data_IF_804515260081
#
_entry.id   IF_804515260081
#
_cell.length_a   1.000
_cell.length_b   1.000
_cell.length_c   1.000
_cell.angle_alpha   90.00
_cell.angle_beta   90.00
_cell.angle_gamma   90.00
#
_symmetry.space_group_name_H-M   'P 1'
#
loop_
_entity.id
_entity.type
_entity.pdbx_description
1 polymer ?
#
# COMPACT_ATOMS: atom_id res chain seq x y z
N UNK A 1 -15.22 81.89 -47.05
CA UNK A 1 -13.37 81.77 -46.72
C UNK A 1 -14.24 81.43 -45.16
N UNK A 2 -13.50 80.37 -44.70
CA UNK A 2 -12.22 79.82 -45.28
C UNK A 2 -11.64 78.22 -44.43
N UNK A 3 -11.65 77.64 -45.30
CA UNK A 3 -11.51 76.02 -44.53
C UNK A 3 -9.98 75.86 -44.14
N UNK A 4 -10.18 74.94 -43.01
CA UNK A 4 -9.16 73.61 -42.65
C UNK A 4 -9.55 73.27 -41.55
N UNK A 5 -9.41 72.07 -40.69
CA UNK A 5 -8.81 70.97 -40.66
C UNK A 5 -8.13 70.59 -39.41
N UNK A 6 -8.54 69.57 -38.32
CA UNK A 6 -7.96 68.79 -37.68
C UNK A 6 -8.90 67.71 -37.37
N UNK A 7 -9.10 66.54 -37.68
CA UNK A 7 -8.15 65.54 -37.34
C UNK A 7 -7.91 65.18 -35.90
N UNK A 8 -8.87 63.94 -35.54
CA UNK A 8 -8.46 62.98 -34.60
C UNK A 8 -9.83 62.19 -34.28
N UNK A 9 -9.51 60.95 -35.25
CA UNK A 9 -10.89 59.70 -35.36
C UNK A 9 -9.98 59.04 -33.71
N UNK A 10 -11.02 58.73 -32.36
CA UNK A 10 -10.65 57.60 -31.33
C UNK A 10 -11.56 56.37 -31.89
N UNK A 11 -10.22 55.82 -32.82
CA UNK A 11 -10.69 54.43 -32.95
C UNK A 11 -10.38 53.55 -31.39
N UNK A 12 -10.99 53.22 -30.83
CA UNK A 12 -10.95 52.14 -29.44
C UNK A 12 -11.03 51.25 -30.00
N UNK A 13 -9.72 51.17 -30.35
CA UNK A 13 -8.93 49.39 -30.76
C UNK A 13 -9.54 48.42 -30.13
N UNK A 14 -10.28 47.30 -29.99
CA UNK A 14 -10.77 46.21 -29.12
C UNK A 14 -9.70 45.72 -29.37
N UNK A 15 -8.36 45.46 -28.65
CA UNK A 15 -7.05 44.38 -28.50
C UNK A 15 -8.26 43.16 -27.46
N UNK A 16 -8.88 42.33 -28.26
CA UNK A 16 -8.44 41.13 -27.49
C UNK A 16 -7.55 40.97 -26.97
N UNK A 17 -6.88 40.83 -25.68
CA UNK A 17 -6.74 40.33 -25.22
C UNK A 17 -7.43 39.15 -24.44
N UNK A 18 -7.06 37.79 -26.04
CA UNK A 18 -6.71 36.23 -25.17
C UNK A 18 -6.00 36.40 -23.88
N UNK A 19 -6.15 36.67 -23.17
CA UNK A 19 -5.92 35.23 -21.82
C UNK A 19 -5.93 34.32 -22.31
N UNK A 20 -4.72 33.55 -22.41
CA UNK A 20 -4.77 32.06 -22.24
C UNK A 20 -4.89 31.95 -20.77
N UNK A 21 -6.21 31.56 -20.49
CA UNK A 21 -6.14 30.57 -18.90
C UNK A 21 -5.60 29.83 -19.35
N UNK A 22 -3.87 29.44 -19.14
CA UNK A 22 -3.48 28.55 -18.55
C UNK A 22 -3.77 27.98 -17.12
N UNK A 23 -4.99 27.31 -17.58
CA UNK A 23 -5.37 26.82 -16.13
C UNK A 23 -4.50 25.92 -15.50
N UNK A 24 -3.18 25.71 -14.72
CA UNK A 24 -2.16 25.78 -13.75
C UNK A 24 -3.16 24.89 -12.80
N UNK A 25 -4.09 24.59 -12.44
CA UNK A 25 -4.65 23.98 -11.32
C UNK A 25 -3.97 22.47 -11.23
N UNK A 26 -1.99 22.51 -11.12
CA UNK A 26 -1.13 21.96 -10.46
C UNK A 26 -1.56 21.91 -8.82
N UNK A 27 -0.86 21.71 -7.93
CA UNK A 27 -1.07 21.89 -6.39
C UNK A 27 0.62 23.08 -6.64
N UNK A 28 0.11 24.02 -6.23
CA UNK A 28 1.32 25.25 -5.85
C UNK A 28 2.21 25.02 -5.78
N UNK A 29 2.72 23.83 -5.32
CA UNK A 29 4.07 23.53 -4.57
C UNK A 29 4.84 21.87 -5.48
N UNK A 30 3.90 21.87 -6.50
CA UNK A 30 4.65 21.15 -7.59
C UNK A 30 5.59 21.50 -8.51
N UNK A 31 6.79 20.64 -8.70
CA UNK A 31 7.93 21.33 -10.06
C UNK A 31 7.15 21.00 -11.12
N UNK A 32 5.93 19.63 -11.46
CA UNK A 32 5.21 18.70 -12.07
C UNK A 32 4.12 20.02 -12.72
N UNK A 33 3.57 20.31 -12.61
CA UNK A 33 2.53 20.90 -12.64
C UNK A 33 1.29 19.89 -12.41
N UNK A 34 1.04 19.18 -11.24
CA UNK A 34 0.24 17.97 -10.66
C UNK A 34 0.43 16.85 -11.40
N UNK A 35 1.98 16.59 -11.64
CA UNK A 35 1.95 15.68 -12.42
C UNK A 35 3.38 14.25 -11.63
N UNK A 36 2.91 13.01 -11.32
CA UNK A 36 3.74 12.95 -10.60
C UNK A 36 3.91 11.08 -11.64
N UNK A 37 4.95 11.04 -12.30
CA UNK A 37 4.81 10.59 -13.60
C UNK A 37 5.30 9.34 -13.08
N UNK A 38 7.07 9.83 -12.05
CA UNK A 38 7.89 8.75 -11.76
C UNK A 38 8.09 9.15 -10.16
N UNK A 39 8.94 8.27 -9.68
CA UNK A 39 9.11 8.73 -8.35
C UNK A 39 8.90 7.30 -7.25
N UNK A 40 8.42 8.17 -5.97
CA UNK A 40 8.28 6.71 -4.84
C UNK A 40 7.37 8.03 -3.75
N UNK A 41 6.28 6.64 -4.27
CA UNK A 41 4.43 6.98 -3.03
C UNK A 41 4.97 6.19 -2.12
N UNK A 42 4.45 6.78 -0.65
CA UNK A 42 4.61 6.40 0.66
C UNK A 42 2.92 6.49 0.92
N UNK A 43 2.55 5.49 1.11
CA UNK A 43 0.93 5.89 1.89
C UNK A 43 1.09 5.52 3.44
N UNK A 44 0.39 7.03 3.91
CA UNK A 44 -0.11 6.80 5.52
C UNK A 44 -1.07 7.00 6.11
N UNK A 45 -1.23 6.10 6.98
CA UNK A 45 -2.29 5.85 7.61
C UNK A 45 -3.31 6.72 7.84
N UNK A 46 -2.43 7.84 8.66
CA UNK A 46 -3.02 8.62 9.41
C UNK A 46 -3.60 8.32 10.89
N UNK A 47 -3.95 9.10 12.09
CA UNK A 47 -5.01 8.51 13.13
C UNK A 47 -6.43 8.00 12.88
N UNK A 48 -6.51 7.22 13.68
CA UNK A 48 -7.93 6.45 13.70
C UNK A 48 -8.71 7.90 13.76
N UNK A 49 -9.93 8.24 13.26
CA UNK A 49 -11.02 9.00 13.56
C UNK A 49 -10.40 10.64 12.78
N UNK A 50 -9.24 10.83 12.72
CA UNK A 50 -8.98 11.85 12.53
C UNK A 50 -8.53 12.38 11.14
N UNK A 51 -9.46 11.92 9.68
CA UNK A 51 -9.44 12.32 8.34
C UNK A 51 -8.20 12.85 7.64
N UNK A 52 -7.02 12.25 8.66
CA UNK A 52 -5.78 12.86 8.04
C UNK A 52 -4.85 11.62 7.05
N UNK A 53 -5.41 10.67 6.83
CA UNK A 53 -4.63 9.87 5.90
C UNK A 53 -4.11 10.88 4.67
N UNK A 54 -3.34 10.41 4.44
CA UNK A 54 -2.43 11.26 2.85
C UNK A 54 -1.16 9.74 2.08
N UNK A 55 -1.50 10.68 0.89
CA UNK A 55 0.17 10.13 0.40
C UNK A 55 1.33 11.25 0.11
N UNK A 56 2.61 10.66 0.58
CA UNK A 56 3.68 11.33 0.43
C UNK A 56 4.30 11.16 -0.78
N UNK A 57 4.43 12.30 -1.99
CA UNK A 57 5.40 12.20 -3.20
C UNK A 57 7.39 12.25 -2.44
N UNK A 58 7.64 11.28 -3.14
CA UNK A 58 9.54 11.96 -3.28
C UNK A 58 9.78 11.54 -4.31
N UNK A 59 10.93 12.38 -5.13
CA UNK A 59 11.81 12.66 -6.40
C UNK A 59 12.91 12.43 -5.94
N UNK A 60 13.49 11.16 -5.96
CA UNK A 60 14.82 10.55 -5.99
C UNK A 60 15.75 11.74 -6.67
N UNK A 61 15.44 11.83 -7.74
CA UNK A 61 16.46 13.07 -8.40
C UNK A 61 16.14 14.67 -8.05
N UNK A 62 15.81 14.99 -7.17
CA UNK A 62 15.56 16.29 -6.21
C UNK A 62 16.50 16.14 -4.73
N UNK A 63 16.72 17.45 -5.20
CA UNK A 63 17.11 17.23 -3.20
C UNK A 63 16.24 17.12 -2.06
N UNK A 64 16.10 16.79 -0.67
CA UNK A 64 15.63 17.35 -0.29
C UNK A 64 15.57 18.38 0.61
N UNK A 65 14.37 18.83 0.70
CA UNK A 65 14.17 20.08 0.95
C UNK A 65 12.78 20.61 1.11
N UNK A 66 12.68 21.63 1.18
CA UNK A 66 11.05 22.35 1.61
C UNK A 66 10.17 22.00 0.51
N UNK A 67 10.43 21.54 -0.46
CA UNK A 67 9.79 21.12 -1.91
C UNK A 67 10.02 20.03 -1.99
N UNK A 68 10.67 19.26 -1.91
CA UNK A 68 10.51 17.36 -1.91
C UNK A 68 11.18 17.15 -0.28
N UNK A 69 10.13 16.14 0.16
CA UNK A 69 9.02 15.06 -0.02
C UNK A 69 7.63 16.09 -0.06
N UNK A 70 7.09 15.70 -0.91
CA UNK A 70 5.62 16.32 -1.06
C UNK A 70 4.18 15.79 -0.47
N UNK A 71 4.08 16.10 0.52
CA UNK A 71 2.99 15.68 1.17
C UNK A 71 1.59 16.21 1.01
N UNK A 72 0.16 15.51 1.37
CA UNK A 72 -0.92 15.37 1.15
C UNK A 72 -1.24 15.81 -0.53
N UNK A 73 -0.57 14.83 -1.70
CA UNK A 73 -0.63 14.78 -2.80
C UNK A 73 -2.29 14.72 -3.35
N UNK A 74 -2.64 13.49 -2.98
CA UNK A 74 -4.67 13.48 -2.91
C UNK A 74 -5.15 14.77 -2.14
N UNK A 75 -5.05 14.89 -1.37
CA UNK A 75 -5.75 16.58 -0.96
C UNK A 75 -5.46 17.61 -1.95
N UNK A 76 -3.79 17.71 -2.28
CA UNK A 76 -3.81 19.08 -3.20
C UNK A 76 -4.72 18.65 -4.61
N UNK A 77 -4.49 17.42 -5.29
CA UNK A 77 -5.08 16.99 -6.53
C UNK A 77 -6.72 17.25 -6.42
N UNK A 78 -7.19 17.49 -5.11
CA UNK A 78 -8.55 17.26 -5.02
C UNK A 78 -8.98 18.54 -4.59
N UNK A 79 -8.72 19.43 -4.90
CA UNK A 79 -9.34 20.78 -4.09
C UNK A 79 -9.59 20.78 -2.45
N UNK A 80 -8.67 19.96 -2.05
CA UNK A 80 -8.73 19.95 -0.45
C UNK A 80 -9.32 19.06 -0.15
N UNK A 81 -10.29 17.78 -1.17
CA UNK A 81 -11.00 16.80 -0.33
C UNK A 81 -9.95 15.76 0.82
N UNK A 82 -10.68 15.62 1.81
CA UNK A 82 -9.44 14.08 2.11
C UNK A 82 -10.22 12.93 2.06
N UNK A 83 -8.85 12.62 1.97
CA UNK A 83 -8.63 10.72 1.50
C UNK A 83 -9.44 9.49 2.71
N UNK A 84 -9.07 10.15 3.75
CA UNK A 84 -9.81 9.91 5.16
C UNK A 84 -8.91 9.51 5.92
N UNK A 85 -9.21 8.17 7.09
CA UNK A 85 -8.93 7.60 8.12
C UNK A 85 -8.18 6.39 7.99
N UNK A 86 -7.21 5.96 8.27
CA UNK A 86 -6.29 5.30 8.17
C UNK A 86 -6.19 4.41 6.55
N UNK A 87 -5.34 5.09 6.30
CA UNK A 87 -5.08 4.63 4.65
C UNK A 87 -4.41 3.36 4.91
N UNK A 88 -5.18 2.00 4.32
CA UNK A 88 -4.74 0.74 4.99
C UNK A 88 -3.24 -0.15 3.81
N UNK A 89 -3.70 0.83 2.69
CA UNK A 89 -3.31 -0.24 1.68
C UNK A 89 -3.06 0.37 0.52
N UNK A 90 -2.57 0.69 -0.61
CA UNK A 90 -3.18 0.73 -1.92
C UNK A 90 -2.46 -0.84 -3.15
N UNK A 91 -3.14 -0.32 -4.30
CA UNK A 91 -3.28 -1.53 -5.27
C UNK A 91 -3.28 -0.45 -6.79
N UNK A 92 -2.03 -0.64 -7.51
CA UNK A 92 -1.84 -0.19 -8.37
C UNK A 92 -2.69 -1.00 -9.79
N UNK A 93 -3.48 -0.75 -10.90
CA UNK A 93 -3.59 -1.41 -12.03
C UNK A 93 -3.53 -0.41 -13.10
N UNK A 94 -3.15 -0.65 -14.23
CA UNK A 94 -3.06 0.54 -15.35
C UNK A 94 -2.27 1.69 -14.75
N UNK A 95 -3.67 2.70 -15.33
CA UNK A 95 -3.71 3.65 -14.57
C UNK A 95 -4.15 4.78 -13.35
N UNK A 96 -4.72 3.47 -13.01
CA UNK A 96 -5.61 3.53 -11.39
C UNK A 96 -4.47 3.25 -10.19
N UNK A 97 -4.19 3.97 -9.47
CA UNK A 97 -4.33 3.42 -7.80
C UNK A 97 -5.49 3.32 -7.07
N UNK A 98 -5.95 2.42 -6.53
CA UNK A 98 -7.34 2.06 -5.59
C UNK A 98 -6.54 2.50 -4.20
N UNK A 99 -6.67 2.84 -3.59
CA UNK A 99 -6.02 3.40 -2.01
C UNK A 99 -7.34 2.67 -1.19
N UNK A 100 -7.34 1.91 -0.13
CA UNK A 100 -8.18 1.51 0.68
C UNK A 100 -7.94 1.92 1.76
N UNK A 101 -8.74 2.34 2.44
CA UNK A 101 -9.33 3.51 3.60
C UNK A 101 -10.21 3.01 4.63
N UNK A 102 -9.01 2.46 5.19
CA UNK A 102 -9.72 1.29 6.79
C UNK A 102 -10.94 1.85 7.13
N UNK A 103 -10.66 2.75 8.09
CA UNK A 103 -11.63 3.51 8.64
C UNK A 103 -12.98 4.29 8.36
N UNK A 104 -12.46 4.19 6.97
CA UNK A 104 -13.33 5.38 5.76
C UNK A 104 -14.43 4.34 5.20
N UNK A 105 -14.27 3.23 5.62
CA UNK A 105 -14.92 1.69 4.53
C UNK A 105 -15.21 2.04 3.36
N UNK A 106 -13.97 2.07 2.93
CA UNK A 106 -14.33 2.59 0.85
C UNK A 106 -12.93 2.41 0.52
N UNK A 107 -13.10 1.90 -0.90
CA UNK A 107 -11.61 2.33 -1.77
C UNK A 107 -11.94 3.81 -2.13
N UNK A 108 -11.02 4.68 -2.50
CA UNK A 108 -10.74 5.84 -3.30
C UNK A 108 -9.72 5.16 -4.50
N UNK A 109 -10.75 5.53 -5.84
CA UNK A 109 -9.66 5.21 -6.92
C UNK A 109 -9.01 6.37 -7.56
N UNK A 110 -7.60 6.84 -7.99
CA UNK A 110 -7.30 7.83 -8.59
C UNK A 110 -6.38 7.32 -9.59
N UNK A 111 -6.31 8.70 -10.60
CA UNK A 111 -5.64 8.66 -11.89
C UNK A 111 -4.00 8.26 -10.71
N UNK A 112 -3.11 7.55 -11.23
CA UNK A 112 -1.90 6.84 -10.85
C UNK A 112 -0.67 8.24 -10.94
N UNK A 113 -1.11 9.08 -12.05
CA UNK A 113 -0.10 9.94 -12.00
C UNK A 113 -0.43 11.48 -11.40
N UNK A 114 -1.94 12.26 -12.20
CA UNK A 114 -2.25 12.94 -11.45
C UNK A 114 -2.88 13.14 -9.93
N UNK A 115 -3.06 11.82 -8.84
CA UNK A 115 -3.67 11.57 -7.75
C UNK A 115 -5.02 12.17 -8.24
N UNK A 116 -5.81 13.23 -9.12
CA UNK A 116 -6.93 13.37 -9.29
C UNK A 116 -8.04 12.07 -8.93
N UNK A 117 -9.31 12.15 -8.19
CA UNK A 117 -10.19 10.93 -7.69
C UNK A 117 -10.57 10.82 -9.06
N UNK A 118 -10.85 9.65 -8.87
CA UNK A 118 -12.03 9.45 -10.60
C UNK A 118 -13.09 8.30 -9.97
N UNK A 119 -13.36 7.81 -8.73
CA UNK A 119 -14.25 7.29 -8.40
C UNK A 119 -14.10 6.76 -6.88
N UNK A 120 -15.14 6.38 -5.97
CA UNK A 120 -15.00 5.75 -4.54
C UNK A 120 -15.94 4.46 -4.73
N UNK A 121 -15.71 3.06 -4.40
CA UNK A 121 -15.84 2.08 -4.15
C UNK A 121 -16.36 2.21 -2.74
N UNK A 122 -17.65 2.59 -2.33
CA UNK A 122 -18.22 2.68 -1.22
C UNK A 122 -19.59 1.99 -0.54
N UNK A 123 -19.29 0.84 -1.04
CA UNK A 123 -20.85 0.21 -1.42
C UNK A 123 -21.74 -0.52 0.23
N UNK A 124 -21.49 0.31 0.79
CA UNK A 124 -22.12 -0.16 2.34
C UNK A 124 -22.13 -1.22 3.10
N UNK A 125 -22.80 -2.57 2.92
CA UNK A 125 -22.48 -3.96 4.20
C UNK A 125 -21.57 -4.64 3.00
N UNK A 126 -21.45 -3.85 1.77
CA UNK A 126 -19.94 -4.57 0.86
C UNK A 126 -18.77 -4.42 0.80
N UNK A 127 -18.19 -3.07 2.15
CA UNK A 127 -16.65 -2.77 2.16
C UNK A 127 -17.26 -2.45 3.72
N UNK A 128 -16.82 -3.10 4.65
CA UNK A 128 -16.53 -2.98 6.03
C UNK A 128 -15.19 -3.21 6.50
N UNK A 129 -14.49 -2.39 6.84
CA UNK A 129 -12.96 -2.42 8.00
C UNK A 129 -12.41 -3.00 6.42
N UNK A 130 -12.40 -2.57 5.40
CA UNK A 130 -11.61 -2.96 4.64
C UNK A 130 -9.79 -2.81 4.73
N UNK A 131 -9.02 -3.81 4.24
CA UNK A 131 -7.77 -4.46 4.43
C UNK A 131 -7.06 -4.48 2.90
N UNK A 132 -6.89 -5.40 2.17
CA UNK A 132 -6.00 -5.28 1.18
C UNK A 132 -6.81 -5.45 -0.60
N UNK A 133 -6.03 -5.50 -1.32
CA UNK A 133 -6.38 -5.43 -2.90
C UNK A 133 -5.73 -6.39 -3.53
N UNK A 134 -6.39 -7.66 -4.29
CA UNK A 134 -5.38 -8.24 -5.65
C UNK A 134 -6.21 -8.33 -6.50
N UNK A 135 -5.90 -8.43 -7.74
CA UNK A 135 -6.97 -8.73 -9.12
C UNK A 135 -6.24 -9.63 -9.77
N UNK A 136 -7.15 -9.79 -10.74
CA UNK A 136 -7.46 -10.50 -12.21
C UNK A 136 -7.78 -9.51 -12.81
N UNK A 137 -7.95 -9.97 -14.49
CA UNK A 137 -7.88 -8.96 -15.72
C UNK A 137 -9.40 -8.31 -15.13
N UNK A 138 -10.24 -8.66 -14.73
CA UNK A 138 -11.42 -8.67 -14.79
C UNK A 138 -12.18 -8.02 -13.68
N UNK A 139 -11.61 -8.51 -12.36
CA UNK A 139 -11.84 -8.46 -10.79
C UNK A 139 -10.93 -7.87 -9.89
N UNK A 140 -11.53 -6.94 -9.02
CA UNK A 140 -10.85 -6.67 -7.91
C UNK A 140 -11.20 -7.30 -6.63
N UNK A 141 -10.55 -8.20 -5.71
CA UNK A 141 -10.75 -8.66 -4.74
C UNK A 141 -10.16 -8.05 -3.49
N UNK A 142 -10.84 -7.80 -2.33
CA UNK A 142 -10.86 -6.67 -1.75
C UNK A 142 -11.25 -7.66 0.01
N UNK A 143 -10.17 -7.89 0.97
CA UNK A 143 -10.22 -8.15 2.23
C UNK A 143 -10.91 -7.44 3.04
N UNK A 144 -12.04 -8.11 3.98
CA UNK A 144 -12.95 -7.56 4.87
C UNK A 144 -12.94 -7.78 6.23
N UNK A 145 -13.25 -7.05 7.21
CA UNK A 145 -12.86 -7.78 8.52
C UNK A 145 -14.38 -7.26 8.64
N UNK A 146 -15.29 -6.59 8.21
CA UNK A 146 -16.72 -6.90 8.89
C UNK A 146 -16.79 -5.94 9.72
N UNK A 147 -17.78 -6.52 10.68
CA UNK A 147 -17.84 -5.66 12.00
C UNK A 147 -16.40 -6.88 12.97
N UNK A 148 -15.14 -5.83 13.63
CA UNK A 148 -14.51 -6.09 14.01
C UNK A 148 -14.50 -7.41 15.31
N UNK A 149 -15.72 -6.84 16.20
CA UNK A 149 -17.02 -7.60 17.19
C UNK A 149 -17.29 -8.93 16.79
N UNK A 150 -17.28 -8.89 15.21
CA UNK A 150 -18.12 -10.88 14.90
C UNK A 150 -16.95 -11.44 13.96
N UNK A 151 -16.75 -12.70 14.77
CA UNK A 151 -15.53 -13.47 14.12
C UNK A 151 -16.11 -14.30 13.03
N UNK A 152 -17.47 -13.56 12.60
CA UNK A 152 -18.49 -15.05 11.08
C UNK A 152 -19.02 -13.82 10.18
N UNK A 153 -18.25 -12.52 9.90
CA UNK A 153 -18.97 -11.50 9.05
C UNK A 153 -17.64 -11.11 8.35
N UNK A 154 -16.55 -12.23 8.20
CA UNK A 154 -15.33 -11.35 7.68
C UNK A 154 -15.91 -12.41 6.14
N UNK A 155 -15.04 -11.36 4.95
CA UNK A 155 -15.12 -11.74 3.71
C UNK A 155 -14.40 -11.23 2.78
N UNK A 156 -14.21 -11.71 1.55
CA UNK A 156 -14.02 -11.01 0.63
C UNK A 156 -14.96 -10.20 -0.58
N UNK A 157 -14.72 -9.31 -1.01
CA UNK A 157 -15.78 -8.71 -1.75
C UNK A 157 -15.18 -8.59 -2.97
N UNK A 158 -15.78 -8.94 -4.20
CA UNK A 158 -15.91 -8.88 -5.60
C UNK A 158 -16.40 -7.88 -6.48
N UNK A 159 -15.54 -6.89 -7.16
CA UNK A 159 -16.17 -6.11 -8.23
C UNK A 159 -15.23 -6.01 -9.11
N UNK A 160 -16.63 -5.40 -10.47
CA UNK A 160 -15.55 -5.70 -11.39
C UNK A 160 -14.95 -4.26 -11.91
N UNK A 161 -13.70 -4.69 -12.64
CA UNK A 161 -12.85 -3.88 -12.46
C UNK A 161 -13.25 -2.80 -14.21
N UNK A 162 -14.50 -2.84 -14.76
CA UNK A 162 -14.87 -2.16 -15.97
C UNK A 162 -15.49 -1.17 -15.57
N UNK A 163 -16.56 -1.09 -14.40
CA UNK A 163 -17.07 -0.11 -13.99
C UNK A 163 -17.54 0.10 -12.25
N UNK A 164 -16.46 -0.97 -11.35
CA UNK A 164 -16.49 -0.69 -10.05
C UNK A 164 -17.72 -1.38 -9.48
N UNK A 165 -18.47 -1.63 -10.04
CA UNK A 165 -20.25 -2.57 -9.45
C UNK A 165 -19.33 -3.86 -8.74
N UNK A 166 -20.26 -3.78 -7.65
CA UNK A 166 -20.28 -5.26 -6.95
C UNK A 166 -20.51 -6.21 -7.24
N UNK A 167 -20.03 -7.84 -7.41
CA UNK A 167 -20.11 -8.67 -7.91
C UNK A 167 -21.09 -10.04 -6.62
N UNK A 168 -19.60 -9.64 -5.76
CA UNK A 168 -20.71 -10.50 -4.43
C UNK A 168 -19.55 -10.46 -3.63
N UNK A 169 -19.60 -11.38 -2.30
CA UNK A 169 -18.70 -12.30 -1.31
C UNK A 169 -18.61 -13.39 -1.25
N UNK A 170 -17.11 -13.55 -0.53
CA UNK A 170 -17.07 -14.66 -0.11
C UNK A 170 -16.59 -14.39 1.42
N UNK A 171 -17.92 -15.34 2.29
CA UNK A 171 -17.44 -15.82 3.31
C UNK A 171 -16.24 -16.47 3.72
N UNK A 172 -15.26 -15.91 4.24
CA UNK A 172 -13.78 -16.48 5.37
C UNK A 172 -13.84 -16.51 6.52
N UNK A 173 -12.79 -16.88 6.41
CA UNK A 173 -12.54 -17.09 8.60
C UNK A 173 -11.86 -16.07 8.70
N UNK A 174 -12.42 -15.54 10.12
CA UNK A 174 -11.78 -14.37 10.76
C UNK A 174 -10.46 -13.56 10.64
N UNK A 175 -10.38 -12.55 10.14
CA UNK A 175 -9.67 -11.48 9.98
C UNK A 175 -8.48 -11.74 8.72
N UNK A 176 -9.05 -11.49 7.87
CA UNK A 176 -8.63 -11.73 6.19
C UNK A 176 -7.59 -10.60 6.43
N UNK A 177 -6.30 -10.40 5.81
CA UNK A 177 -5.81 -9.58 5.55
C UNK A 177 -5.01 -9.35 4.26
N UNK A 178 -3.66 -9.71 3.75
CA UNK A 178 -3.14 -9.83 2.25
C UNK A 178 -3.49 -11.06 1.91
N UNK A 179 -3.48 -11.03 1.12
CA UNK A 179 -3.92 -11.92 -0.35
C UNK A 179 -2.86 -12.06 -1.86
N UNK A 180 -3.13 -13.45 -2.40
CA UNK A 180 -2.43 -13.54 -3.31
C UNK A 180 -3.42 -14.25 -4.32
N UNK A 181 -3.59 -13.66 -5.83
CA UNK A 181 -4.02 -14.24 -6.26
C UNK A 181 -3.38 -15.19 -7.52
N UNK A 182 -3.54 -16.21 -7.57
CA UNK A 182 -3.05 -17.49 -8.55
C UNK A 182 -3.28 -18.28 -9.10
N UNK A 183 -3.60 -18.29 -10.51
CA UNK A 183 -4.50 -19.54 -11.27
C UNK A 183 -5.80 -19.85 -10.73
N UNK A 184 -6.68 -18.75 -10.54
CA UNK A 184 -7.73 -18.61 -10.22
C UNK A 184 -7.98 -19.00 -8.93
N UNK A 185 -7.36 -18.83 -8.49
CA UNK A 185 -7.02 -19.09 -6.26
C UNK A 185 -7.19 -17.97 -5.74
N UNK A 186 -7.42 -17.63 -4.88
CA UNK A 186 -6.82 -16.61 -3.74
C UNK A 186 -6.60 -17.42 -2.94
N UNK A 187 -4.92 -16.41 -2.12
CA UNK A 187 -4.46 -17.03 -0.96
C UNK A 187 -4.15 -16.04 0.20
N UNK A 188 -5.62 -16.33 1.34
CA UNK A 188 -5.96 -15.39 2.05
C UNK A 188 -5.20 -15.70 3.75
N UNK A 189 -4.48 -14.55 3.75
CA UNK A 189 -3.79 -14.79 5.20
C UNK A 189 -4.93 -14.61 6.37
N UNK A 190 -5.21 -15.25 7.17
CA UNK A 190 -6.24 -15.69 8.29
C UNK A 190 -5.66 -14.72 9.38
N UNK A 191 -5.40 -13.26 9.56
CA UNK A 191 -4.33 -13.04 11.18
C UNK A 191 -5.69 -13.33 12.18
N UNK A 192 -6.69 -13.45 11.86
CA UNK A 192 -7.78 -13.72 12.96
C UNK A 192 -8.21 -12.55 13.90
N UNK A 193 -8.36 -10.89 13.03
CA UNK A 193 -9.10 -9.83 13.91
C UNK A 193 -8.20 -9.32 15.20
N UNK A 194 -8.83 -9.11 16.04
CA UNK A 194 -8.71 -8.81 17.60
C UNK A 194 -7.80 -10.01 18.07
N UNK A 195 -8.03 -11.46 17.79
CA UNK A 195 -7.39 -12.68 18.05
C UNK A 195 -6.65 -12.94 17.89
N UNK A 196 -6.58 -14.40 17.87
CA UNK A 196 -5.15 -15.45 16.78
C UNK A 196 -5.72 -16.03 15.84
N UNK A 197 -5.60 -16.08 14.46
CA UNK A 197 -5.51 -16.69 13.21
C UNK A 197 -4.14 -17.20 12.90
N UNK A 198 -4.83 -18.62 12.48
CA UNK A 198 -2.93 -19.59 12.27
C UNK A 198 -3.04 -19.96 10.58
N UNK A 199 -4.17 -19.40 9.88
CA UNK A 199 -4.07 -20.27 8.68
C UNK A 199 -4.19 -19.36 7.47
N UNK A 200 -3.94 -20.04 5.78
CA UNK A 200 -3.95 -19.67 4.75
C UNK A 200 -5.21 -20.36 4.71
N UNK A 201 -6.64 -18.76 3.92
CA UNK A 201 -7.56 -20.02 3.46
C UNK A 201 -7.12 -19.43 1.83
N UNK A 202 -7.31 -21.31 1.22
CA UNK A 202 -6.92 -20.90 -0.29
C UNK A 202 -8.88 -21.56 -0.83
N UNK A 203 -9.15 -19.89 -1.50
CA UNK A 203 -10.19 -19.82 -2.27
C UNK A 203 -10.33 -20.41 -3.64
N UNK A 204 -11.40 -20.85 -4.18
CA UNK A 204 -10.82 -21.32 -5.69
C UNK A 204 -12.39 -20.29 -6.44
N UNK A 205 -12.09 -19.13 -7.05
CA UNK A 205 -12.56 -17.86 -7.47
C UNK A 205 -13.85 -18.65 -8.04
N UNK A 206 -13.95 -19.55 -8.97
CA UNK A 206 -15.13 -19.79 -10.03
C UNK A 206 -16.24 -20.82 -8.79
N UNK A 207 -15.42 -22.06 -8.07
CA UNK A 207 -16.02 -23.13 -7.52
C UNK A 207 -16.69 -22.48 -6.32
N UNK A 208 -15.91 -21.64 -5.39
CA UNK A 208 -16.07 -21.00 -3.76
C UNK A 208 -15.29 -22.44 -2.85
N UNK A 209 -15.08 -23.57 -3.26
CA UNK A 209 -14.69 -24.15 -2.80
C UNK A 209 -13.33 -23.46 -1.71
N UNK A 210 -13.16 -24.23 -0.64
CA UNK A 210 -12.15 -23.78 0.47
C UNK A 210 -11.51 -24.53 1.18
N UNK A 211 -10.25 -24.60 1.44
CA UNK A 211 -9.44 -25.11 1.94
C UNK A 211 -8.28 -24.76 3.06
N UNK A 212 -8.26 -24.90 3.91
CA UNK A 212 -7.20 -24.16 5.13
C UNK A 212 -5.77 -24.58 5.11
N UNK A 213 -4.84 -23.91 5.25
CA UNK A 213 -3.27 -24.52 5.21
C UNK A 213 -3.10 -23.99 6.80
N UNK A 214 -2.90 -25.05 7.51
CA UNK A 214 -1.88 -23.89 8.86
C UNK A 214 -0.52 -23.62 8.50
N UNK A 215 -0.19 -22.25 9.27
CA UNK A 215 1.27 -21.87 8.76
C UNK A 215 1.82 -20.88 9.80
N UNK A 216 1.15 -21.27 11.05
CA UNK A 216 2.10 -20.87 12.21
C UNK A 216 0.93 -19.47 12.32
N UNK A 217 0.62 -19.12 13.82
CA UNK A 217 -0.32 -18.05 14.89
C UNK A 217 0.49 -16.83 13.82
N UNK A 218 -0.82 -15.84 13.75
CA UNK A 218 -0.56 -14.25 12.96
C UNK A 218 -0.36 -14.16 12.04
N UNK A 219 -0.80 -14.82 10.86
CA UNK A 219 0.17 -14.89 9.52
C UNK A 219 -0.20 -13.01 8.89
N UNK A 220 0.91 -12.82 8.67
CA UNK A 220 1.15 -11.17 7.88
C UNK A 220 1.03 -10.55 6.70
N UNK A 221 1.87 -11.33 5.92
CA UNK A 221 2.13 -11.51 4.67
C UNK A 221 2.51 -12.85 3.79
N UNK A 222 2.48 -12.88 2.53
CA UNK A 222 2.45 -13.83 1.55
C UNK A 222 2.80 -13.57 0.35
N UNK A 223 3.58 -14.23 -0.42
CA UNK A 223 3.81 -14.27 -1.42
C UNK A 223 3.56 -15.96 -2.38
N UNK A 224 3.45 -15.41 -3.88
CA UNK A 224 3.61 -17.31 -4.48
C UNK A 224 4.75 -16.92 -5.59
N UNK A 225 5.82 -17.43 -5.73
CA UNK A 225 7.20 -17.61 -6.73
C UNK A 225 7.20 -19.14 -6.59
N UNK A 226 7.94 -19.40 -7.60
CA UNK A 226 8.46 -20.60 -8.30
C UNK A 226 7.58 -21.99 -7.69
N UNK A 227 5.59 -21.84 -8.16
CA UNK A 227 4.69 -22.59 -7.73
C UNK A 227 4.92 -23.04 -6.43
N UNK A 228 5.44 -22.04 -5.67
CA UNK A 228 5.27 -21.93 -3.89
C UNK A 228 4.80 -21.03 -2.99
N UNK A 229 3.92 -21.31 -2.51
CA UNK A 229 3.51 -20.22 -1.54
C UNK A 229 4.50 -19.94 -0.29
N UNK A 230 4.95 -18.66 -0.06
CA UNK A 230 5.35 -18.51 1.20
C UNK A 230 4.87 -17.68 2.39
N UNK A 231 4.86 -17.62 3.17
CA UNK A 231 3.71 -17.16 4.42
C UNK A 231 5.04 -16.79 4.97
N UNK A 232 4.71 -15.74 5.79
CA UNK A 232 5.27 -15.34 7.28
C UNK A 232 4.18 -15.28 8.02
N UNK A 233 4.36 -15.38 9.47
CA UNK A 233 3.56 -15.84 10.50
C UNK A 233 4.53 -14.92 11.68
N UNK A 234 4.10 -13.72 12.04
CA UNK A 234 5.04 -12.89 13.57
C UNK A 234 4.44 -14.10 14.39
N UNK A 235 3.42 -14.71 14.94
CA UNK A 235 3.66 -15.38 16.08
C UNK A 235 3.11 -13.85 17.27
N UNK A 236 2.29 -14.62 18.39
CA UNK A 236 1.57 -14.27 19.31
C UNK A 236 2.74 -13.17 20.21
N UNK A 237 2.58 -12.13 20.10
CA UNK A 237 3.40 -11.21 20.96
C UNK A 237 2.94 -10.89 21.96
N UNK A 238 1.75 -10.63 22.40
CA UNK A 238 0.84 -10.45 23.39
C UNK A 238 0.49 -11.66 24.02
N UNK A 239 0.23 -11.57 25.49
CA UNK A 239 -0.27 -12.43 25.95
C UNK A 239 0.18 -13.70 26.28
N UNK A 240 -0.52 -15.12 25.68
CA UNK A 240 0.35 -16.22 25.75
C UNK A 240 1.50 -16.70 24.70
N UNK A 241 2.60 -15.88 24.50
CA UNK A 241 3.50 -15.71 23.78
C UNK A 241 3.64 -16.86 22.93
N UNK A 242 3.75 -16.73 21.45
CA UNK A 242 4.20 -17.42 20.48
C UNK A 242 5.26 -17.32 19.18
N UNK A 243 6.19 -18.05 19.00
CA UNK A 243 7.00 -17.53 18.27
C UNK A 243 7.00 -17.51 16.62
N UNK A 244 7.65 -16.89 15.69
CA UNK A 244 7.18 -16.49 14.66
C UNK A 244 7.58 -17.79 13.72
N UNK A 245 6.88 -17.70 12.12
CA UNK A 245 7.52 -18.67 11.68
C UNK A 245 7.30 -18.52 9.81
N UNK A 246 8.00 -19.28 9.26
CA UNK A 246 7.81 -18.86 7.64
C UNK A 246 7.74 -20.04 7.15
N UNK A 247 6.60 -20.22 6.54
CA UNK A 247 6.12 -21.59 5.84
C UNK A 247 6.21 -21.56 3.98
N UNK A 248 6.70 -22.79 3.71
CA UNK A 248 6.97 -23.02 2.29
C UNK A 248 6.34 -24.11 1.96
N UNK A 249 4.83 -23.55 1.00
CA UNK A 249 4.02 -24.37 1.22
C UNK A 249 4.08 -24.85 -0.59
N UNK A 250 4.17 -25.64 -1.65
CA UNK A 250 4.22 -26.41 -2.25
C UNK A 250 2.80 -26.60 -3.39
N UNK A 251 2.41 -25.61 -3.80
CA UNK A 251 1.11 -25.68 -4.60
C UNK A 251 0.59 -26.91 -5.59
N UNK A 252 1.85 -27.49 -5.64
CA UNK A 252 0.59 -29.07 -6.65
C UNK A 252 1.17 -30.11 -5.36
N UNK A 253 2.12 -30.25 -4.19
CA UNK A 253 2.43 -31.41 -3.63
C UNK A 253 1.69 -31.32 -2.61
N UNK A 254 1.48 -29.92 -2.02
CA UNK A 254 0.88 -29.76 -0.76
C UNK A 254 2.00 -29.87 0.31
N UNK A 255 3.18 -30.51 0.02
CA UNK A 255 4.36 -30.65 0.86
C UNK A 255 4.69 -28.97 1.14
N UNK A 256 4.80 -28.94 2.96
CA UNK A 256 5.69 -27.84 4.12
C UNK A 256 6.91 -28.01 4.39
N UNK A 257 7.13 -27.16 4.04
CA UNK A 257 8.74 -26.54 4.71
C UNK A 257 8.34 -25.62 6.30
N UNK A 258 8.31 -26.11 7.13
CA UNK A 258 8.52 -24.95 8.11
C UNK A 258 9.41 -24.33 8.59
N UNK A 259 9.23 -23.07 9.02
CA UNK A 259 10.93 -22.34 9.43
C UNK A 259 11.01 -21.80 10.52
N UNK A 260 11.02 -22.49 11.92
CA UNK A 260 10.32 -21.68 13.35
C UNK A 260 11.71 -20.81 13.25
N UNK A 261 11.09 -19.20 14.15
CA UNK A 261 12.17 -18.49 14.69
C UNK A 261 12.54 -18.84 16.15
N UNK A 262 12.83 -18.07 16.86
CA UNK A 262 13.42 -18.49 18.31
C UNK A 262 11.84 -17.90 18.85
N UNK A 263 12.23 -18.24 20.37
CA UNK A 263 11.09 -17.64 21.17
C UNK A 263 11.81 -16.00 20.92
N UNK A 264 10.75 -15.05 21.04
CA UNK A 264 10.34 -13.27 21.61
C UNK A 264 11.09 -12.80 19.86
N UNK A 265 11.20 -13.86 18.90
CA UNK A 265 11.22 -13.21 17.54
C UNK A 265 10.26 -13.12 16.88
N UNK A 266 9.71 -12.06 16.79
CA UNK A 266 8.58 -11.72 15.85
C UNK A 266 8.77 -10.87 14.64
N UNK A 267 8.74 -11.59 13.26
CA UNK A 267 9.20 -11.17 12.19
C UNK A 267 8.06 -10.35 11.35
N UNK A 268 8.38 -9.37 10.16
CA UNK A 268 7.20 -9.26 9.49
C UNK A 268 7.56 -8.60 8.14
N UNK A 269 6.83 -7.74 7.72
CA UNK A 269 6.98 -7.24 6.40
C UNK A 269 8.06 -8.09 5.31
N UNK A 270 7.42 -9.17 5.16
CA UNK A 270 7.99 -10.31 3.82
C UNK A 270 7.83 -9.29 2.50
N UNK A 271 8.71 -9.40 1.84
CA UNK A 271 8.75 -9.18 0.21
C UNK A 271 9.59 -10.33 -0.51
N UNK A 272 9.49 -10.82 -1.70
CA UNK A 272 9.90 -11.18 -2.64
C UNK A 272 10.86 -10.11 -3.34
N UNK A 273 11.82 -10.19 -3.77
CA UNK A 273 12.10 -9.71 -4.92
C UNK A 273 13.56 -10.73 -5.64
N UNK A 274 13.69 -10.33 -6.96
CA UNK A 274 15.11 -10.99 -7.23
C UNK A 274 15.31 -12.41 -7.32
N UNK A 275 14.05 -13.26 -6.91
CA UNK A 275 14.18 -14.73 -6.36
C UNK A 275 14.75 -14.94 -4.81
N UNK A 276 14.50 -13.70 -3.98
CA UNK A 276 15.11 -13.77 -2.42
C UNK A 276 13.86 -13.60 -1.94
N UNK A 277 13.41 -13.50 -0.40
CA UNK A 277 12.76 -13.42 0.68
C UNK A 277 13.68 -12.20 2.01
N UNK A 278 13.08 -11.30 1.58
CA UNK A 278 13.50 -10.15 2.34
C UNK A 278 12.57 -10.46 3.67
N UNK A 279 12.66 -10.03 4.97
CA UNK A 279 11.97 -9.78 5.91
C UNK A 279 12.69 -8.98 6.86
N UNK A 280 11.58 -8.15 8.05
CA UNK A 280 12.33 -7.30 9.18
C UNK A 280 12.52 -7.99 10.00
N UNK A 281 13.46 -7.92 11.06
CA UNK A 281 13.43 -8.87 12.60
C UNK A 281 14.00 -8.12 13.30
N UNK A 282 13.28 -7.15 14.81
CA UNK A 282 14.25 -6.65 15.37
C UNK A 282 15.26 -5.04 14.45
N UNK A 283 14.12 -4.42 13.65
CA UNK A 283 14.57 -3.41 12.81
C UNK A 283 16.30 -3.59 12.10
N UNK A 284 15.97 -4.91 12.15
CA UNK A 284 17.20 -5.48 10.82
C UNK A 284 16.31 -6.10 10.14
N UNK A 285 17.11 -6.04 8.58
CA UNK A 285 16.85 -6.02 7.78
C UNK A 285 17.42 -8.09 7.13
N UNK A 286 16.90 -8.96 7.22
CA UNK A 286 17.43 -10.69 6.34
C UNK A 286 16.74 -10.67 5.28
N UNK A 287 17.57 -11.64 4.25
CA UNK A 287 17.58 -11.79 3.49
C UNK A 287 17.59 -13.40 3.35
N UNK A 288 16.99 -14.33 2.73
CA UNK A 288 17.40 -15.92 2.07
C UNK A 288 16.45 -16.10 0.69
N UNK A 289 17.51 -17.18 0.12
CA UNK A 289 17.33 -17.74 -1.08
C UNK A 289 15.68 -18.34 -1.18
N UNK A 290 15.04 -18.39 -2.06
CA UNK A 290 13.74 -19.39 -1.89
C UNK A 290 13.92 -20.60 -1.95
N UNK A 291 14.78 -21.27 -2.24
CA UNK A 291 15.11 -22.24 -2.04
C UNK A 291 15.58 -22.93 -0.23
N UNK A 292 16.35 -21.98 -0.05
CA UNK A 292 16.56 -22.40 1.49
C UNK A 292 15.86 -23.02 2.73
N UNK A 293 16.15 -23.97 3.07
CA UNK A 293 15.81 -25.03 4.12
C UNK A 293 16.03 -24.36 5.51
N UNK A 294 16.35 -23.45 5.65
CA UNK A 294 17.12 -23.10 7.15
C UNK A 294 16.98 -21.26 7.31
N UNK A 295 16.78 -20.79 8.12
CA UNK A 295 16.52 -18.94 8.58
C UNK A 295 17.97 -18.28 8.58
N UNK A 296 18.43 -17.15 7.70
CA UNK A 296 19.62 -16.74 7.97
C UNK A 296 19.58 -16.14 9.28
N UNK A 297 20.92 -16.44 10.40
CA UNK A 297 21.16 -15.87 11.65
C UNK A 297 22.23 -14.76 11.44
N UNK A 298 21.95 -14.13 10.74
CA UNK A 298 22.88 -13.06 10.22
C UNK A 298 22.05 -12.40 9.93
N UNK A 299 21.84 -10.45 9.55
CA UNK A 299 21.37 -9.88 9.33
C UNK A 299 22.18 -9.56 8.21
N UNK A 300 21.46 -8.69 6.87
CA UNK A 300 21.85 -8.14 6.06
C UNK A 300 22.59 -6.45 6.30
N UNK A 301 21.99 -6.08 7.10
CA UNK A 301 21.63 -4.44 7.52
C UNK A 301 20.63 -4.48 8.49
N UNK A 302 21.11 -3.23 9.45
CA UNK A 302 20.36 -2.73 10.78
C UNK A 302 19.90 -1.28 10.71
N UNK A 303 18.30 -1.36 10.13
CA UNK A 303 17.84 0.35 9.69
C UNK A 303 17.78 1.01 10.81
N UNK A 304 17.80 2.27 10.06
CA UNK A 304 17.93 3.54 11.07
C UNK A 304 16.49 4.00 11.77
N UNK A 305 15.67 3.00 11.83
CA UNK A 305 14.40 3.15 11.82
C UNK A 305 13.74 2.79 13.51
N UNK A 306 13.01 3.43 14.10
CA UNK A 306 12.74 3.53 15.59
C UNK A 306 12.23 2.50 15.48
N UNK A 307 10.41 2.29 14.75
CA UNK A 307 9.39 1.53 14.57
C UNK A 307 9.24 1.34 13.15
N UNK A 308 9.96 0.18 12.71
CA UNK A 308 9.18 -0.30 11.30
C UNK A 308 7.94 -0.45 11.13
N UNK A 309 7.54 0.21 10.12
CA UNK A 309 6.02 -0.01 9.91
C UNK A 309 5.73 -0.05 8.26
N UNK A 310 6.71 0.09 7.78
CA UNK A 310 6.36 -0.27 6.56
C UNK A 310 7.66 -1.14 5.78
N UNK A 311 8.10 -2.15 4.90
CA UNK A 311 8.95 -2.07 4.25
C UNK A 311 9.02 -2.89 2.89
N UNK A 312 9.82 -2.66 1.81
CA UNK A 312 9.58 -3.09 0.17
C UNK A 312 10.79 -2.78 -0.38
N UNK A 313 11.16 -3.86 -1.36
CA UNK A 313 11.96 -3.44 -2.03
C UNK A 313 11.99 -3.73 -3.96
N UNK A 314 12.64 -2.93 -4.07
CA UNK A 314 12.67 -2.85 -5.50
C UNK A 314 13.87 -1.86 -6.04
N UNK A 315 14.33 -2.63 -7.45
CA UNK A 315 15.33 -1.78 -7.84
C UNK A 315 16.82 -2.13 -7.22
N UNK A 316 16.93 -3.15 -6.18
CA UNK A 316 18.22 -3.50 -5.85
C UNK A 316 18.00 -2.50 -4.33
N UNK A 317 16.86 -1.56 -3.73
CA UNK A 317 16.88 -0.56 -2.62
C UNK A 317 15.66 -1.03 -2.04
N UNK A 318 16.47 -0.86 -0.53
CA UNK A 318 15.50 -1.68 0.87
C UNK A 318 14.82 0.06 0.98
N UNK A 319 13.58 0.14 1.11
CA UNK A 319 12.48 1.10 1.43
C UNK A 319 11.80 0.81 2.89
N UNK A 320 12.59 1.62 4.35
CA UNK A 320 11.83 1.07 5.15
C UNK A 320 10.85 2.29 5.62
N UNK A 321 9.75 2.53 6.22
CA UNK A 321 9.30 3.43 6.33
C UNK A 321 9.27 3.06 8.59
N UNK A 322 9.14 4.17 8.93
CA UNK A 322 9.72 4.36 10.47
C UNK A 322 8.66 5.23 10.71
N UNK A 323 7.30 4.86 11.85
CA UNK A 323 6.50 5.16 12.73
C UNK A 323 6.91 6.44 13.29
N UNK A 324 7.46 6.37 13.84
CA UNK A 324 8.27 7.08 14.96
C UNK A 324 7.82 6.81 16.53
N UNK A 325 6.63 7.18 16.71
CA UNK A 325 5.27 7.05 17.52
C UNK A 325 4.55 7.23 17.43
N UNK A 326 4.05 7.09 16.26
CA UNK A 326 2.70 7.06 15.39
C UNK A 326 1.73 8.43 15.83
N UNK A 327 2.26 9.29 16.04
CA UNK A 327 1.70 10.89 16.26
C UNK A 327 2.54 12.06 15.69
N UNK A 328 3.41 11.79 15.41
CA UNK A 328 4.37 12.87 15.16
C UNK A 328 4.35 12.08 13.34
N UNK A 329 4.79 13.04 12.43
CA UNK A 329 5.31 12.40 10.92
C UNK A 329 6.54 11.49 11.14
N UNK A 330 6.02 10.02 9.99
CA UNK A 330 7.05 9.69 10.02
C UNK A 330 8.07 9.78 9.08
N UNK A 331 9.37 8.98 8.81
CA UNK A 331 10.25 8.36 7.52
C UNK A 331 10.10 7.91 6.83
N UNK A 332 10.60 8.12 5.85
CA UNK A 332 11.35 7.00 4.96
C UNK A 332 12.94 6.68 4.64
N UNK A 333 13.02 5.62 4.76
CA UNK A 333 14.88 5.37 4.64
C UNK A 333 15.27 4.78 3.62
N UNK A 334 15.93 5.08 2.22
CA UNK A 334 16.47 4.27 1.56
C UNK A 334 17.75 3.96 1.86
N UNK A 335 17.89 2.20 1.44
CA UNK A 335 19.37 1.79 1.83
C UNK A 335 19.29 1.47 0.34
N UNK A 336 20.88 1.20 -0.23
CA UNK A 336 21.30 0.27 -1.40
C UNK A 336 21.12 -1.18 -0.62
N UNK A 337 21.78 -2.42 -1.49
CA UNK A 337 21.79 -3.48 -0.51
C UNK A 337 22.97 -4.02 -0.18
N UNK A 338 24.14 -2.88 -0.46
CA UNK A 338 25.14 -3.09 1.28
C UNK A 338 24.50 -2.73 2.02
N UNK A 339 22.92 -2.17 2.33
CA UNK A 339 22.46 -1.69 3.80
C UNK A 339 23.23 -0.05 4.00
N UNK A 340 23.99 0.36 3.00
CA UNK A 340 24.27 2.36 3.48
C UNK A 340 22.93 3.51 2.48
N UNK A 341 22.53 4.07 3.77
CA UNK A 341 21.64 4.46 3.32
C UNK A 341 22.03 5.69 2.22
N UNK A 342 20.85 6.03 1.20
CA UNK A 342 21.36 6.91 -0.25
C UNK A 342 20.93 7.96 0.35
N UNK A 343 20.06 8.49 1.56
CA UNK A 343 19.67 9.83 1.42
C UNK A 343 19.52 10.22 3.12
N UNK A 344 19.70 11.10 3.60
CA UNK A 344 19.25 11.49 4.93
C UNK A 344 17.33 11.37 5.33
N UNK A 345 17.21 10.58 6.11
CA UNK A 345 15.85 10.82 6.90
C UNK A 345 14.67 11.59 5.59
N UNK A 346 13.99 11.02 5.15
CA UNK A 346 12.95 11.69 4.40
C UNK A 346 11.49 11.78 4.85
N UNK A 347 11.13 12.96 5.21
CA UNK A 347 9.70 12.98 6.02
C UNK A 347 8.66 12.57 5.31
N UNK A 348 7.80 11.51 5.88
CA UNK A 348 6.52 11.68 5.49
C UNK A 348 5.47 11.92 6.35
N UNK A 349 4.06 11.18 6.16
CA UNK A 349 2.77 11.51 6.79
C UNK A 349 3.07 10.41 8.25
N UNK A 350 1.90 10.64 9.00
CA UNK A 350 1.93 10.21 10.07
C UNK A 350 1.17 8.31 9.74
N UNK A 351 2.50 7.48 10.48
CA UNK A 351 2.15 5.99 10.23
C UNK A 351 2.51 6.07 8.70
N UNK A 352 3.51 5.78 8.10
CA UNK A 352 4.05 5.52 6.97
C UNK A 352 3.86 4.04 6.70
N UNK A 353 2.63 3.35 5.88
CA UNK A 353 2.64 1.99 6.36
C UNK A 353 2.91 1.17 4.78
N UNK A 354 3.33 1.89 3.58
CA UNK A 354 3.38 1.00 2.24
C UNK A 354 4.08 2.03 1.23
N UNK A 355 4.70 1.40 0.48
CA UNK A 355 5.71 2.44 -0.64
C UNK A 355 5.39 1.82 -2.31
N UNK A 356 5.00 2.62 -2.94
CA UNK A 356 5.24 2.18 -4.41
C UNK A 356 6.10 2.94 -5.63
N UNK A 357 7.06 1.86 -5.58
CA UNK A 357 7.64 2.99 -6.70
C UNK A 357 7.62 2.79 -7.78
N UNK A 358 7.32 4.01 -8.94
CA UNK A 358 7.01 4.55 -10.53
C UNK A 358 8.14 4.54 -11.18
N UNK A 359 8.57 4.27 -12.41
CA UNK A 359 9.89 4.22 -13.19
C UNK A 359 9.96 4.86 -14.57
#
# INVERSE_FOLDING_TARGET
MTKFKSIALVVLAGLFLQSCSNDDDGPNNDPENGTYSKGVFILNEGNFNSANADITYFDPTKDISQTNPIQNIYKTANAGAQLGSVAQSFYEKGNKLYVVVNASNKVEVVDNTTFKKIATISAGENMNNPRYIVSDNDFLYISNWGNPNVTTDDFIAKYKISDLSFVEKYKVDEGPEKMVLENGKLYIAQKGGYGVGKTVTVLDTKTKDKKTVNVGDVPTDLTVENGNLYVLSQGVSWGAETKGKLVRYNLSTEDKLELNFKDGEHPGFMVEENNKLFYVLNNSVYSMALNATTLPTKADFITSAKNVYGFDVEDNKFYVLDAVDFTSNGNLYIYNIQGALQYPAITTGIGPNAVLVKK
#
